data_IF_600658526895
#
_entry.id   IF_600658526895
#
_cell.length_a   1.000
_cell.length_b   1.000
_cell.length_c   1.000
_cell.angle_alpha   90.00
_cell.angle_beta   90.00
_cell.angle_gamma   90.00
#
_symmetry.space_group_name_H-M   'P 1'
#
loop_
_entity.id
_entity.type
_entity.pdbx_description
1 polymer ?
#
# COMPACT_ATOMS: atom_id res chain seq x y z
N UNK A 1 -0.32 -1.55 30.96
CA UNK A 1 -0.60 -2.52 30.85
C UNK A 1 -0.34 -3.17 29.76
N UNK A 2 0.61 -4.50 30.12
CA UNK A 2 1.45 -5.40 28.84
C UNK A 2 0.80 -5.73 28.03
N UNK A 3 1.23 -5.34 26.57
CA UNK A 3 0.27 -6.14 25.61
C UNK A 3 0.88 -7.10 25.16
N UNK A 4 -0.43 -8.13 25.74
CA UNK A 4 0.33 -9.41 25.40
C UNK A 4 0.02 -10.15 23.83
N UNK A 5 1.31 -10.44 23.46
CA UNK A 5 1.60 -10.76 22.13
C UNK A 5 1.32 -12.26 21.65
N UNK A 6 0.23 -12.51 20.84
CA UNK A 6 -0.40 -13.91 20.44
C UNK A 6 -0.11 -14.21 18.81
N UNK A 7 -0.43 -15.25 18.31
CA UNK A 7 -0.87 -15.69 16.83
C UNK A 7 -1.88 -16.33 17.40
N UNK A 8 -2.57 -16.74 16.04
CA UNK A 8 -3.65 -17.84 15.68
C UNK A 8 -3.57 -18.48 14.54
N UNK A 9 -4.10 -19.46 14.89
CA UNK A 9 -4.05 -20.47 13.69
C UNK A 9 -4.67 -19.55 12.46
N UNK A 10 -5.70 -19.01 12.00
CA UNK A 10 -5.92 -18.14 10.99
C UNK A 10 -5.42 -16.87 10.56
N UNK A 11 -4.24 -16.64 11.45
CA UNK A 11 -3.35 -15.00 11.01
C UNK A 11 -2.95 -15.24 9.64
N UNK A 12 -2.52 -16.72 9.09
CA UNK A 12 -1.60 -16.38 7.81
C UNK A 12 -3.14 -16.67 7.28
N UNK A 13 -4.40 -16.61 7.49
CA UNK A 13 -5.49 -17.47 6.31
C UNK A 13 -5.73 -16.29 5.02
N UNK A 14 -5.78 -15.08 5.62
CA UNK A 14 -5.65 -13.80 4.22
C UNK A 14 -4.72 -14.09 3.29
N UNK A 15 -3.81 -14.78 3.02
CA UNK A 15 -2.77 -14.60 2.06
C UNK A 15 -3.46 -15.63 0.74
N UNK A 16 -4.29 -16.38 1.30
CA UNK A 16 -5.05 -17.17 0.24
C UNK A 16 -5.78 -16.64 -0.57
N UNK A 17 -5.90 -14.95 -0.34
CA UNK A 17 -7.14 -13.93 -0.87
C UNK A 17 -6.37 -12.41 -1.03
N UNK A 18 -4.92 -12.71 -0.92
CA UNK A 18 -3.93 -11.77 -0.66
C UNK A 18 -4.13 -10.64 -1.96
N UNK A 19 -4.40 -11.09 -3.27
CA UNK A 19 -5.04 -10.45 -4.64
C UNK A 19 -5.93 -9.26 -4.31
N UNK A 20 -7.28 -9.72 -3.36
CA UNK A 20 -8.08 -8.85 -3.08
C UNK A 20 -7.75 -7.82 -2.11
N UNK A 21 -6.81 -8.39 -0.93
CA UNK A 21 -6.58 -7.18 -0.05
C UNK A 21 -5.95 -6.47 -0.51
N UNK A 22 -4.97 -6.70 -1.12
CA UNK A 22 -3.55 -5.91 -1.79
C UNK A 22 -4.51 -5.08 -3.07
N UNK A 23 -6.04 -5.23 -3.61
CA UNK A 23 -6.43 -3.84 -3.81
C UNK A 23 -7.12 -2.96 -3.07
N UNK A 24 -7.55 -4.12 -1.66
CA UNK A 24 -8.32 -2.82 -1.14
C UNK A 24 -7.88 -1.86 -0.15
N UNK A 25 -6.22 -2.67 0.09
CA UNK A 25 -5.12 -1.45 0.85
C UNK A 25 -5.11 -0.37 -0.03
N UNK A 26 -4.60 -0.69 -1.83
CA UNK A 26 -4.27 0.46 -2.44
C UNK A 26 -5.49 1.28 -2.66
N UNK A 27 -7.05 0.85 -2.59
CA UNK A 27 -8.25 1.54 -2.89
C UNK A 27 -8.54 2.73 -1.79
N UNK A 28 -7.83 2.70 -0.49
CA UNK A 28 -7.31 3.81 0.63
C UNK A 28 -7.58 4.71 0.05
N UNK A 29 -6.14 4.86 -1.08
CA UNK A 29 -5.38 6.33 -1.40
C UNK A 29 -6.63 6.47 -2.42
N UNK A 30 -7.58 6.06 -3.23
CA UNK A 30 -8.46 6.57 -4.39
C UNK A 30 -9.70 7.17 -3.33
N UNK A 31 -9.81 6.38 -2.32
CA UNK A 31 -11.37 6.26 -1.38
C UNK A 31 -10.94 7.83 -0.90
N UNK A 32 -12.36 8.62 -1.06
CA UNK A 32 -12.83 9.96 -0.15
C UNK A 32 -12.92 9.19 0.95
N UNK A 33 -12.57 10.07 2.05
CA UNK A 33 -12.97 9.97 3.80
C UNK A 33 -14.40 10.85 3.48
N UNK A 34 -15.59 10.07 4.13
CA UNK A 34 -16.78 9.91 4.19
C UNK A 34 -16.78 10.89 5.61
N UNK A 35 -17.47 11.98 5.37
CA UNK A 35 -17.81 13.42 6.68
C UNK A 35 -17.89 12.20 8.42
N UNK A 36 -18.56 11.21 7.52
CA UNK A 36 -19.24 10.40 8.92
C UNK A 36 -17.83 9.97 9.51
N UNK A 37 -16.95 9.32 8.58
CA UNK A 37 -15.17 8.88 9.51
C UNK A 37 -14.72 9.59 10.19
N UNK A 38 -14.73 10.76 9.35
CA UNK A 38 -14.11 11.97 9.44
C UNK A 38 -13.93 12.78 10.98
N UNK A 39 -15.76 12.55 11.23
CA UNK A 39 -16.24 13.07 12.50
C UNK A 39 -15.93 12.31 13.32
N UNK A 40 -16.10 10.66 13.12
CA UNK A 40 -15.40 9.66 14.41
C UNK A 40 -14.12 9.80 14.72
N UNK A 41 -13.01 9.63 13.68
CA UNK A 41 -11.87 10.24 13.91
C UNK A 41 -11.45 11.25 14.72
N UNK A 42 -11.94 11.93 14.26
CA UNK A 42 -11.93 13.53 15.24
C UNK A 42 -12.31 13.46 16.46
N UNK A 43 -13.35 12.76 16.83
CA UNK A 43 -14.20 12.45 18.24
C UNK A 43 -13.10 11.19 18.75
N UNK A 44 -12.45 9.91 18.33
CA UNK A 44 -11.92 8.88 18.75
C UNK A 44 -9.99 10.05 19.26
N UNK A 45 -9.62 11.17 18.28
CA UNK A 45 -8.91 11.76 18.69
C UNK A 45 -8.71 12.69 20.13
N UNK A 46 -10.02 12.94 20.70
CA UNK A 46 -10.52 13.41 22.02
C UNK A 46 -10.55 12.26 23.28
N UNK A 47 -10.21 11.20 23.02
CA UNK A 47 -10.08 9.66 23.53
C UNK A 47 -8.80 9.87 24.99
N UNK A 48 -9.28 9.06 25.84
CA UNK A 48 -8.84 9.44 26.93
C UNK A 48 -7.05 8.59 27.75
N UNK A 49 -6.55 7.66 25.94
CA UNK A 49 -5.21 7.23 26.55
C UNK A 49 -3.95 8.06 25.58
N UNK A 50 -3.18 8.49 26.15
CA UNK A 50 -2.17 9.28 26.00
C UNK A 50 -1.05 8.67 24.67
N UNK A 51 -1.83 8.17 23.98
CA UNK A 51 -1.27 7.50 22.65
C UNK A 51 -1.72 8.15 21.28
N UNK A 52 -3.21 9.00 21.61
CA UNK A 52 -3.96 9.27 20.60
C UNK A 52 -4.32 10.73 20.26
N UNK A 53 -3.29 12.06 20.68
CA UNK A 53 -3.18 12.91 20.08
C UNK A 53 -2.69 13.83 18.72
N UNK A 54 -2.41 12.96 18.33
CA UNK A 54 -2.01 13.27 16.71
C UNK A 54 -2.61 13.09 15.51
N UNK A 55 -2.16 14.00 14.23
CA UNK A 55 -3.05 13.93 13.17
C UNK A 55 -2.64 12.09 12.82
N UNK A 56 -1.12 11.69 13.14
CA UNK A 56 -1.17 10.04 12.71
C UNK A 56 -2.33 8.87 13.43
N UNK A 57 -2.45 9.07 14.58
CA UNK A 57 -3.21 8.30 14.99
C UNK A 57 -4.69 8.83 14.28
N UNK A 58 -5.32 9.91 14.11
CA UNK A 58 -6.48 10.32 13.24
C UNK A 58 -6.17 9.50 11.48
N UNK A 59 -5.29 9.84 10.99
CA UNK A 59 -5.02 9.29 9.72
C UNK A 59 -5.10 7.65 9.59
N UNK A 60 -4.50 6.57 10.43
CA UNK A 60 -4.40 5.60 10.65
C UNK A 60 -5.99 4.99 10.78
N UNK A 61 -7.03 5.50 12.02
CA UNK A 61 -8.47 5.19 11.95
C UNK A 61 -9.07 5.48 10.99
N UNK A 62 -8.67 6.88 10.15
CA UNK A 62 -9.49 6.77 8.84
C UNK A 62 -9.21 6.29 8.00
N UNK A 63 -8.29 5.40 7.71
CA UNK A 63 -7.77 4.47 6.39
C UNK A 63 -8.26 2.97 7.20
N UNK A 64 -7.94 2.57 8.44
CA UNK A 64 -8.57 1.49 8.83
C UNK A 64 -10.21 1.71 8.38
N UNK A 65 -11.35 2.08 8.92
CA UNK A 65 -12.43 2.39 8.41
C UNK A 65 -12.79 2.35 6.56
N UNK A 66 -11.46 3.48 6.37
CA UNK A 66 -11.65 3.18 4.66
C UNK A 66 -11.33 1.82 4.12
N UNK A 67 -10.59 1.10 5.02
CA UNK A 67 -10.17 -0.57 4.56
C UNK A 67 -11.29 -1.43 5.13
N UNK A 68 -12.02 -1.14 5.71
CA UNK A 68 -12.69 -2.05 6.38
C UNK A 68 -14.31 -1.73 5.38
N UNK A 69 -14.72 -0.66 4.91
CA UNK A 69 -15.97 -0.16 4.09
C UNK A 69 -15.23 -1.23 2.62
N UNK A 70 -13.96 -1.11 2.68
CA UNK A 70 -13.82 -1.68 1.04
C UNK A 70 -13.77 -3.58 0.77
N UNK A 71 -13.57 -3.86 2.05
CA UNK A 71 -13.54 -5.17 2.26
C UNK A 71 -14.77 -5.74 2.01
N UNK A 72 -15.36 -6.61 1.12
CA UNK A 72 -17.11 -6.72 1.03
C UNK A 72 -17.47 -7.94 2.19
N UNK A 73 -18.60 -7.77 3.03
CA UNK A 73 -19.32 -8.30 3.85
C UNK A 73 -18.04 -8.96 4.54
N UNK A 74 -17.51 -7.94 5.43
CA UNK A 74 -16.40 -8.23 6.46
C UNK A 74 -16.46 -9.77 7.28
N UNK A 75 -17.94 -10.19 7.76
CA UNK A 75 -18.54 -11.10 8.24
C UNK A 75 -18.45 -12.76 7.56
N UNK A 76 -18.80 -12.81 6.22
CA UNK A 76 -18.89 -13.64 5.34
C UNK A 76 -17.51 -14.45 4.90
N UNK A 77 -16.34 -14.23 5.52
CA UNK A 77 -14.75 -14.72 5.61
C UNK A 77 -14.04 -13.96 6.87
N UNK A 78 -14.77 -14.19 7.85
CA UNK A 78 -14.41 -13.59 8.85
C UNK A 78 -12.60 -14.16 9.30
N UNK A 79 -12.48 -14.98 9.39
CA UNK A 79 -11.57 -15.77 9.50
C UNK A 79 -9.69 -14.69 8.52
N UNK A 80 -10.38 -14.44 7.70
CA UNK A 80 -9.83 -13.99 6.48
C UNK A 80 -9.42 -12.06 6.65
N UNK A 81 -11.04 -12.12 6.31
CA UNK A 81 -11.53 -10.17 6.59
C UNK A 81 -10.20 -9.57 7.80
N UNK A 82 -10.99 -10.27 8.97
CA UNK A 82 -10.26 -9.75 9.88
C UNK A 82 -8.75 -10.05 10.58
N UNK A 83 -8.55 -11.56 9.93
CA UNK A 83 -6.78 -11.36 9.91
C UNK A 83 -5.84 -10.82 9.30
N UNK A 84 -6.66 -10.24 7.83
CA UNK A 84 -6.05 -9.24 7.18
C UNK A 84 -5.98 -7.70 8.29
N UNK A 85 -7.10 -7.14 8.23
CA UNK A 85 -7.30 -5.94 9.46
C UNK A 85 -6.82 -6.12 10.47
N UNK A 86 -6.15 -7.17 11.10
CA UNK A 86 -5.51 -7.31 12.30
C UNK A 86 -4.14 -7.02 11.92
N UNK A 87 -3.41 -7.98 10.69
CA UNK A 87 -2.41 -7.61 10.59
C UNK A 87 -2.18 -6.37 9.90
N UNK A 88 -2.65 -5.16 8.94
CA UNK A 88 -2.70 -4.36 8.51
C UNK A 88 -2.44 -3.52 10.15
N UNK A 89 -3.48 -3.30 11.06
CA UNK A 89 -3.48 -2.26 12.01
C UNK A 89 -2.04 -2.81 12.75
N UNK A 90 -1.50 -3.63 13.07
CA UNK A 90 -0.80 -3.86 13.75
C UNK A 90 0.43 -3.10 13.22
N UNK A 91 0.60 -3.62 11.90
CA UNK A 91 1.73 -2.86 11.34
C UNK A 91 1.79 -1.38 10.99
N UNK A 92 0.65 -0.86 10.77
CA UNK A 92 0.72 0.63 11.05
C UNK A 92 0.87 1.26 12.02
N UNK A 93 0.41 0.53 13.24
CA UNK A 93 0.68 1.06 14.92
C UNK A 93 2.38 0.62 15.12
N UNK A 94 2.65 -0.62 14.38
CA UNK A 94 4.23 -0.70 14.66
C UNK A 94 5.51 0.43 13.99
N UNK A 95 5.09 0.91 12.93
CA UNK A 95 5.60 1.82 12.50
C UNK A 95 5.44 3.66 13.27
N UNK A 96 4.66 3.47 14.46
CA UNK A 96 4.61 4.73 15.15
C UNK A 96 4.93 4.94 16.48
N UNK A 97 4.52 3.88 16.75
CA UNK A 97 4.80 3.40 18.34
C UNK A 97 4.54 1.83 18.77
N UNK A 98 5.54 0.99 19.10
CA UNK A 98 5.44 -0.24 19.30
C UNK A 98 4.54 -0.63 20.62
N UNK A 99 4.88 0.66 21.38
CA UNK A 99 4.01 0.17 22.66
C UNK A 99 2.43 0.55 22.71
N UNK A 100 2.03 0.83 22.00
CA UNK A 100 0.69 0.91 21.74
C UNK A 100 -0.29 -0.37 21.00
N UNK A 101 -1.17 -0.54 22.26
CA UNK A 101 -1.79 -1.95 22.30
C UNK A 101 -3.06 -2.00 20.88
N UNK A 102 -3.01 -3.22 19.99
CA UNK A 102 -3.69 -3.15 18.75
C UNK A 102 -4.92 -3.31 19.61
N UNK A 103 -5.20 -3.59 20.58
CA UNK A 103 -6.85 -4.12 21.06
C UNK A 103 -7.45 -2.70 21.39
N UNK A 104 -6.26 -1.80 22.47
CA UNK A 104 -6.55 -0.55 23.25
C UNK A 104 -6.89 0.32 21.75
N UNK A 105 -6.23 -0.08 21.23
CA UNK A 105 -6.29 1.13 19.88
C UNK A 105 -7.57 0.79 19.26
N UNK A 106 -7.96 -0.23 18.83
CA UNK A 106 -8.99 -0.93 18.05
C UNK A 106 -10.68 -0.60 19.02
N UNK A 107 -10.37 -0.91 20.41
CA UNK A 107 -11.81 -0.60 21.03
C UNK A 107 -12.30 0.71 21.40
N UNK A 108 -11.32 1.46 21.44
CA UNK A 108 -11.37 2.78 21.55
C UNK A 108 -11.88 3.74 20.25
N UNK A 109 -11.28 2.88 19.67
CA UNK A 109 -11.59 3.99 18.10
C UNK A 109 -13.38 3.33 17.88
N UNK A 110 -13.69 1.73 18.47
CA UNK A 110 -14.58 1.16 17.89
C UNK A 110 -15.72 2.24 18.92
N UNK A 111 -15.35 2.47 20.30
CA UNK A 111 -16.11 3.44 20.75
C UNK A 111 -16.87 4.54 20.65
N UNK A 112 -15.79 5.11 19.65
CA UNK A 112 -16.20 6.83 19.37
C UNK A 112 -16.91 6.24 17.75
N UNK A 113 -16.73 5.52 17.48
CA UNK A 113 -17.27 5.30 15.70
C UNK A 113 -18.58 4.25 15.97
N UNK A 114 -19.26 4.56 16.93
CA UNK A 114 -20.20 3.62 16.91
C UNK A 114 -21.26 3.16 15.43
N UNK A 115 -21.68 2.10 15.20
CA UNK A 115 -22.33 2.08 14.31
C UNK A 115 -21.66 1.86 12.85
N UNK A 116 -20.64 2.10 12.73
CA UNK A 116 -19.04 2.07 11.65
C UNK A 116 -19.01 0.49 11.48
N UNK A 117 -19.15 -0.25 12.06
CA UNK A 117 -19.15 -1.50 11.89
C UNK A 117 -20.23 -2.53 11.96
N UNK A 118 -20.20 -3.87 11.28
CA UNK A 118 -21.61 -4.61 11.45
C UNK A 118 -21.39 -5.67 11.90
N UNK A 119 -22.07 -5.23 12.89
CA UNK A 119 -22.36 -6.60 14.60
C UNK A 119 -21.30 -6.59 15.52
N UNK A 120 -21.51 -7.50 16.74
CA UNK A 120 -20.95 -7.23 17.48
C UNK A 120 -19.00 -7.85 17.55
N UNK A 121 -18.13 -7.32 17.71
CA UNK A 121 -17.26 -7.46 17.47
C UNK A 121 -16.59 -8.64 18.45
N UNK A 122 -16.49 -9.68 18.55
CA UNK A 122 -16.20 -10.60 20.03
C UNK A 122 -14.21 -9.63 20.01
N UNK A 123 -14.10 -9.71 21.48
CA UNK A 123 -13.37 -9.11 22.04
C UNK A 123 -11.66 -10.10 21.93
N UNK A 124 -11.91 -11.19 20.85
CA UNK A 124 -10.81 -11.47 20.17
C UNK A 124 -10.53 -11.22 19.03
N UNK A 125 -11.31 -10.57 17.94
CA UNK A 125 -10.44 -10.53 16.91
C UNK A 125 -9.30 -9.43 16.45
N UNK A 126 -9.57 -8.29 17.61
CA UNK A 126 -8.30 -7.41 17.13
C UNK A 126 -7.37 -8.15 18.34
N UNK A 127 -5.76 -8.09 18.23
CA UNK A 127 -4.71 -8.29 18.81
C UNK A 127 -3.18 -7.75 18.75
N UNK A 128 -2.78 -8.05 19.52
CA UNK A 128 -1.04 -7.74 19.55
C UNK A 128 -0.80 -9.02 19.28
N UNK A 129 0.06 -8.68 17.47
CA UNK A 129 0.76 -9.69 16.95
C UNK A 129 2.05 -10.41 17.83
N UNK A 130 2.50 -11.24 17.64
CA UNK A 130 4.11 -11.38 18.17
C UNK A 130 4.97 -10.84 17.00
N UNK A 131 5.78 -9.98 16.90
CA UNK A 131 6.95 -9.17 16.67
C UNK A 131 7.44 -10.36 15.28
N UNK A 132 7.93 -11.16 15.50
CA UNK A 132 8.42 -12.18 14.85
C UNK A 132 7.54 -12.56 13.17
N UNK A 133 5.98 -12.91 13.91
CA UNK A 133 5.27 -12.90 12.97
C UNK A 133 4.57 -12.33 12.03
N UNK A 134 5.08 -10.82 12.61
CA UNK A 134 4.53 -9.60 12.08
C UNK A 134 5.11 -8.89 11.23
N UNK A 135 6.29 -9.49 11.03
CA UNK A 135 7.66 -9.46 10.24
C UNK A 135 7.59 -10.33 9.04
N UNK A 136 7.62 -11.59 9.44
CA UNK A 136 6.95 -12.93 8.65
C UNK A 136 5.64 -12.29 7.65
N UNK A 137 4.59 -12.25 8.27
CA UNK A 137 3.84 -11.58 7.51
C UNK A 137 3.90 -10.04 6.57
N UNK A 138 4.46 -9.15 6.79
CA UNK A 138 5.05 -7.88 6.35
C UNK A 138 6.29 -8.45 4.91
N UNK A 139 6.75 -9.24 5.51
CA UNK A 139 8.03 -9.95 3.86
C UNK A 139 7.28 -10.45 2.74
N UNK A 140 5.94 -11.81 3.46
CA UNK A 140 4.87 -11.69 2.58
C UNK A 140 4.07 -10.81 1.96
N UNK A 141 3.66 -10.09 2.47
CA UNK A 141 2.59 -8.98 1.86
C UNK A 141 3.71 -8.08 0.73
N UNK A 142 4.99 -7.88 1.36
CA UNK A 142 5.88 -7.09 0.08
C UNK A 142 6.02 -7.90 -0.92
N UNK A 143 6.53 -9.32 -0.49
CA UNK A 143 6.54 -10.04 -2.16
C UNK A 143 5.25 -10.02 -2.80
N UNK A 144 4.37 -10.26 -2.66
CA UNK A 144 2.56 -10.25 -3.16
C UNK A 144 3.02 -8.94 -3.89
N UNK A 145 2.96 -7.55 -3.14
CA UNK A 145 2.82 -6.36 -4.02
C UNK A 145 3.86 -6.30 -5.05
N UNK A 146 5.28 -6.63 -5.07
CA UNK A 146 6.25 -6.70 -5.95
C UNK A 146 5.58 -7.48 -7.38
N UNK A 147 5.03 -8.77 -6.42
CA UNK A 147 4.80 -9.77 -7.81
C UNK A 147 3.61 -9.25 -8.38
N UNK A 148 2.98 -8.61 -8.24
CA UNK A 148 1.18 -7.56 -8.62
C UNK A 148 2.18 -6.49 -9.33
N UNK A 149 2.91 -5.47 -9.12
CA UNK A 149 3.75 -4.58 -10.02
C UNK A 149 4.44 -5.31 -11.52
N UNK A 150 4.32 -6.41 -10.52
CA UNK A 150 5.77 -7.22 -12.11
C UNK A 150 4.68 -7.48 -12.77
N UNK A 151 3.54 -8.13 -12.88
CA UNK A 151 2.41 -8.47 -13.36
C UNK A 151 1.88 -7.55 -14.61
N UNK A 152 1.55 -6.65 -13.38
CA UNK A 152 0.82 -5.43 -14.16
C UNK A 152 1.49 -4.38 -15.31
N UNK A 153 2.93 -4.64 -15.11
CA UNK A 153 4.29 -4.23 -16.13
C UNK A 153 4.00 -5.32 -17.59
N UNK A 154 4.28 -6.41 -16.98
CA UNK A 154 4.10 -7.19 -18.48
C UNK A 154 2.80 -7.53 -18.77
N UNK A 155 1.45 -7.07 -18.63
CA UNK A 155 0.24 -6.86 -19.27
C UNK A 155 0.38 -5.83 -19.87
N UNK A 156 0.73 -4.21 -19.64
CA UNK A 156 0.64 -3.29 -20.06
C UNK A 156 2.12 -2.83 -20.98
N UNK A 157 2.64 -3.11 -21.80
CA UNK A 157 3.90 -2.96 -22.21
C UNK A 157 4.23 -1.59 -22.84
N UNK A 158 5.05 -0.89 -22.35
CA UNK A 158 5.58 -0.01 -23.45
C UNK A 158 7.41 0.30 -23.14
N UNK A 159 8.37 0.98 -24.12
CA UNK A 159 9.76 1.03 -23.96
C UNK A 159 10.27 1.32 -22.32
N UNK A 160 9.60 1.87 -21.40
CA UNK A 160 10.67 2.24 -19.78
C UNK A 160 10.52 1.10 -19.22
N UNK A 161 9.32 0.20 -19.35
CA UNK A 161 9.00 -1.13 -18.29
C UNK A 161 9.63 -1.67 -18.15
N UNK A 162 11.04 -1.83 -18.97
CA UNK A 162 12.38 -2.81 -19.01
C UNK A 162 12.98 -2.41 -17.47
N UNK A 163 13.12 -1.23 -16.94
CA UNK A 163 14.01 -0.41 -16.26
C UNK A 163 12.91 -0.71 -14.97
N UNK A 164 11.97 -0.75 -15.02
CA UNK A 164 11.02 -1.05 -13.93
C UNK A 164 10.82 -2.75 -14.01
N UNK A 165 11.03 -3.25 -14.55
CA UNK A 165 10.58 -4.93 -14.32
C UNK A 165 11.75 -5.49 -13.61
N UNK A 166 13.14 -4.99 -14.14
CA UNK A 166 14.24 -5.20 -13.40
C UNK A 166 14.97 -4.31 -12.12
N UNK A 167 14.15 -3.72 -12.02
CA UNK A 167 13.99 -2.89 -10.76
C UNK A 167 12.96 -3.82 -9.43
N UNK A 168 11.83 -4.07 -10.03
CA UNK A 168 10.88 -4.87 -9.14
C UNK A 168 11.41 -6.39 -8.55
N UNK A 169 11.85 -7.07 -10.00
CA UNK A 169 12.08 -8.38 -9.91
C UNK A 169 13.66 -8.66 -9.04
N UNK A 170 14.25 -7.53 -8.98
CA UNK A 170 15.42 -7.12 -8.10
C UNK A 170 15.06 -7.40 -6.86
N UNK A 171 14.46 -6.29 -6.59
CA UNK A 171 13.55 -6.13 -5.01
C UNK A 171 13.12 -7.69 -4.63
N UNK A 172 12.19 -7.96 -5.38
CA UNK A 172 11.30 -9.48 -4.83
C UNK A 172 12.30 -10.48 -4.31
N UNK A 173 13.57 -10.62 -5.61
CA UNK A 173 14.79 -11.75 -5.30
C UNK A 173 15.10 -11.12 -3.41
N UNK A 174 15.40 -9.80 -3.03
CA UNK A 174 16.12 -9.82 -2.08
C UNK A 174 15.18 -10.19 -0.95
N UNK A 175 13.67 -9.78 -1.10
CA UNK A 175 13.04 -10.38 -0.01
C UNK A 175 12.45 -11.43 -0.15
N UNK A 176 12.89 -12.09 -0.88
CA UNK A 176 12.31 -13.76 -1.02
C UNK A 176 13.49 -14.65 -0.36
N UNK A 177 14.67 -13.78 -0.85
CA UNK A 177 15.78 -14.30 -0.09
C UNK A 177 16.22 -14.55 1.11
N UNK A 178 15.86 -13.34 2.00
CA UNK A 178 15.33 -12.93 3.50
C UNK A 178 14.24 -14.00 3.70
N UNK A 179 13.56 -13.98 3.05
CA UNK A 179 11.56 -15.05 3.80
C UNK A 179 12.18 -16.37 3.27
N UNK A 180 13.20 -16.91 2.73
CA UNK A 180 13.87 -18.04 2.01
C UNK A 180 14.40 -18.52 3.46
N UNK A 181 15.57 -18.08 3.86
CA UNK A 181 16.52 -17.98 5.59
C UNK A 181 15.58 -18.13 6.37
N UNK A 182 14.54 -17.57 6.84
CA UNK A 182 13.55 -17.63 7.53
C UNK A 182 12.82 -18.99 7.85
N UNK A 183 13.17 -19.59 6.83
CA UNK A 183 12.51 -20.73 6.57
C UNK A 183 13.40 -21.93 6.77
N UNK A 184 14.71 -21.50 6.60
CA UNK A 184 15.91 -22.60 6.71
C UNK A 184 16.18 -22.04 7.99
N UNK A 185 16.42 -21.38 8.50
CA UNK A 185 17.03 -21.31 10.06
C UNK A 185 16.77 -21.69 11.21
N UNK A 186 15.51 -22.52 11.00
CA UNK A 186 14.84 -23.32 12.02
C UNK A 186 14.85 -24.44 12.05
N UNK A 187 16.35 -25.06 12.85
CA UNK A 187 16.70 -26.48 12.89
C UNK A 187 15.37 -27.24 13.24
N UNK A 188 15.16 -27.86 12.68
CA UNK A 188 14.23 -29.51 13.04
C UNK A 188 12.97 -29.35 12.83
N UNK A 189 11.85 -29.78 12.00
CA UNK A 189 10.19 -29.61 11.59
C UNK A 189 9.65 -28.77 11.09
N UNK A 190 10.12 -27.62 11.00
CA UNK A 190 9.27 -26.11 10.94
C UNK A 190 9.03 -26.25 9.35
N UNK A 191 9.88 -27.03 7.99
CA UNK A 191 9.55 -26.62 6.59
C UNK A 191 7.94 -26.57 6.73
N UNK A 192 6.73 -26.81 7.70
CA UNK A 192 5.44 -26.64 7.96
C UNK A 192 5.13 -25.79 8.49
N UNK A 193 5.91 -24.47 8.66
CA UNK A 193 5.39 -23.41 9.46
C UNK A 193 3.94 -22.74 8.44
N UNK A 194 3.34 -22.11 8.65
CA UNK A 194 2.02 -21.23 8.24
C UNK A 194 2.73 -20.24 7.16
N UNK A 195 4.07 -19.59 7.73
CA UNK A 195 4.77 -18.54 6.84
C UNK A 195 5.43 -19.24 5.39
N UNK A 196 6.42 -20.63 6.12
CA UNK A 196 6.80 -21.32 5.44
C UNK A 196 6.15 -21.87 4.00
N UNK A 197 4.90 -22.62 4.40
CA UNK A 197 3.74 -22.91 3.41
C UNK A 197 3.29 -22.06 2.42
N UNK A 198 2.97 -20.63 3.15
CA UNK A 198 2.62 -19.27 2.32
C UNK A 198 3.80 -19.10 1.16
N UNK A 199 5.07 -18.67 1.65
CA UNK A 199 6.11 -18.62 1.01
C UNK A 199 6.40 -19.37 -0.57
N UNK A 200 6.13 -20.86 -0.06
CA UNK A 200 6.09 -21.87 -1.07
C UNK A 200 4.82 -21.73 -1.89
N UNK A 201 3.74 -21.26 -1.85
CA UNK A 201 2.47 -20.98 -2.47
C UNK A 201 2.72 -19.50 -3.32
N UNK A 202 3.51 -18.51 -2.99
CA UNK A 202 4.16 -17.53 -3.41
C UNK A 202 5.08 -17.95 -4.68
N UNK A 203 6.34 -18.56 -4.32
CA UNK A 203 7.59 -19.19 -4.89
C UNK A 203 6.79 -19.48 -6.54
N UNK A 204 5.54 -20.72 -6.13
CA UNK A 204 4.82 -21.32 -7.28
C UNK A 204 4.04 -20.18 -8.41
N UNK A 205 4.00 -19.10 -7.66
CA UNK A 205 2.81 -18.21 -8.72
C UNK A 205 4.08 -17.63 -9.15
N UNK A 206 5.15 -16.81 -8.69
CA UNK A 206 5.49 -15.78 -9.31
C UNK A 206 6.66 -17.11 -10.40
N UNK A 207 6.96 -18.44 -10.03
CA UNK A 207 7.39 -19.33 -10.98
C UNK A 207 6.78 -19.24 -12.33
N UNK A 208 5.32 -19.50 -11.81
CA UNK A 208 4.06 -19.48 -12.96
C UNK A 208 4.17 -18.58 -14.26
N UNK A 209 4.54 -17.07 -13.47
CA UNK A 209 4.53 -15.71 -13.79
C UNK A 209 5.89 -15.98 -14.67
N UNK A 210 6.60 -16.01 -14.37
CA UNK A 210 7.60 -15.82 -14.87
C UNK A 210 7.95 -17.13 -16.41
N UNK A 211 7.75 -18.54 -16.08
CA UNK A 211 7.84 -19.43 -16.69
C UNK A 211 6.91 -19.35 -18.14
N UNK A 212 5.63 -18.68 -18.07
CA UNK A 212 4.96 -18.43 -18.88
C UNK A 212 5.29 -17.22 -20.07
N UNK A 213 5.61 -15.72 -19.16
CA UNK A 213 6.18 -14.47 -19.87
C UNK A 213 7.29 -14.89 -20.30
N UNK A 214 8.37 -15.96 -20.57
CA UNK A 214 9.31 -16.12 -20.95
C UNK A 214 9.37 -17.05 -22.13
N UNK A 215 8.51 -17.72 -22.01
CA UNK A 215 8.10 -18.60 -23.49
C UNK A 215 7.57 -17.87 -24.72
N UNK A 216 6.65 -16.36 -23.80
CA UNK A 216 5.79 -15.44 -24.81
C UNK A 216 7.12 -14.77 -25.13
N UNK A 217 7.85 -14.13 -24.51
CA UNK A 217 8.93 -13.25 -24.65
C UNK A 217 10.50 -13.66 -24.00
N UNK A 218 11.09 -14.36 -25.07
CA UNK A 218 12.67 -14.87 -24.11
C UNK A 218 13.50 -13.74 -23.93
N UNK A 219 13.27 -12.22 -24.38
CA UNK A 219 14.03 -11.32 -24.06
C UNK A 219 14.13 -10.79 -22.82
N UNK A 220 12.80 -11.24 -21.93
CA UNK A 220 12.59 -10.52 -20.99
C UNK A 220 13.37 -11.30 -19.92
N UNK A 221 14.13 -12.47 -20.02
CA UNK A 221 15.30 -12.85 -19.14
C UNK A 221 16.51 -11.85 -18.74
N UNK A 222 16.21 -10.90 -19.58
CA UNK A 222 17.43 -9.64 -19.34
C UNK A 222 16.93 -9.09 -18.41
N UNK A 223 16.43 -8.62 -18.17
CA UNK A 223 14.90 -7.94 -16.83
C UNK A 223 14.23 -8.49 -16.36
N UNK A 224 13.69 -9.66 -16.03
CA UNK A 224 13.01 -10.30 -15.13
C UNK A 224 14.20 -11.35 -14.46
N UNK A 225 14.31 -11.18 -13.40
CA UNK A 225 15.05 -12.34 -12.07
C UNK A 225 14.04 -13.49 -12.25
N UNK A 226 14.38 -14.76 -12.38
CA UNK A 226 14.45 -16.00 -11.74
C UNK A 226 14.31 -16.37 -10.39
N UNK A 227 13.37 -16.51 -9.60
CA UNK A 227 13.88 -16.84 -8.01
C UNK A 227 14.68 -17.45 -7.68
N UNK A 228 15.09 -18.33 -8.68
CA UNK A 228 16.29 -19.48 -8.14
C UNK A 228 17.39 -18.92 -9.13
N UNK A 229 17.45 -18.13 -9.19
CA UNK A 229 18.65 -17.31 -10.09
C UNK A 229 18.94 -15.98 -8.95
N UNK A 230 17.90 -16.27 -7.72
CA UNK A 230 18.45 -15.25 -6.54
C UNK A 230 19.53 -15.34 -5.55
N UNK A 231 20.81 -14.81 -6.33
CA UNK A 231 22.72 -14.96 -5.30
C UNK A 231 22.12 -14.15 -4.05
N UNK A 232 23.14 -15.16 -3.27
CA UNK A 232 23.10 -14.04 -2.28
C UNK A 232 24.36 -13.50 -1.59
N UNK A 233 25.11 -13.15 -2.76
CA UNK A 233 26.17 -12.51 -3.20
C UNK A 233 26.18 -10.61 -3.24
N UNK A 234 25.28 -10.29 -2.72
CA UNK A 234 24.95 -9.04 -2.36
C UNK A 234 24.27 -8.65 -1.02
N UNK A 235 24.03 -9.42 -0.10
CA UNK A 235 23.33 -9.28 1.11
C UNK A 235 24.82 -9.31 1.91
N UNK A 236 25.42 -8.53 1.76
CA UNK A 236 26.20 -8.17 2.69
C UNK A 236 25.61 -8.23 4.14
N UNK A 237 25.87 -8.87 4.86
CA UNK A 237 25.71 -9.16 6.75
C UNK A 237 25.84 -7.81 7.34
N UNK A 238 25.82 -7.06 6.78
CA UNK A 238 26.15 -5.63 7.84
C UNK A 238 24.90 -4.87 7.89
N UNK A 239 23.73 -5.41 7.42
CA UNK A 239 22.21 -4.14 7.90
C UNK A 239 21.02 -5.14 8.08
N UNK A 240 21.45 -6.07 9.22
CA UNK A 240 20.60 -6.87 9.85
C UNK A 240 20.54 -6.45 11.37
N UNK A 241 21.41 -5.36 11.46
CA UNK A 241 21.63 -4.36 12.99
C UNK A 241 21.00 -2.91 12.78
N UNK A 242 20.58 -2.07 11.62
CA UNK A 242 19.96 -0.93 11.42
C UNK A 242 19.29 -0.27 10.68
N UNK A 243 18.26 -0.91 10.43
CA UNK A 243 17.18 -0.45 10.18
C UNK A 243 15.80 -0.25 11.01
N UNK A 244 16.12 -0.15 11.94
CA UNK A 244 14.82 0.14 12.90
C UNK A 244 14.55 1.68 12.89
N UNK A 245 15.93 2.48 12.23
CA UNK A 245 16.16 4.08 12.04
C UNK A 245 15.41 5.02 11.15
N UNK A 246 15.45 4.24 9.97
CA UNK A 246 15.41 5.12 8.61
C UNK A 246 14.35 4.32 7.40
N UNK A 247 13.07 3.99 7.80
CA UNK A 247 11.88 4.83 7.16
C UNK A 247 11.46 6.27 7.73
N UNK A 248 11.97 7.63 6.97
CA UNK A 248 11.45 8.81 6.91
C UNK A 248 10.40 8.80 6.55
N UNK A 249 9.86 9.05 7.06
CA UNK A 249 8.08 9.87 6.60
C UNK A 249 7.77 9.68 5.29
N UNK A 250 7.43 8.30 4.77
CA UNK A 250 6.40 7.96 3.86
C UNK A 250 5.03 8.19 4.22
N UNK A 251 4.09 8.86 5.31
CA UNK A 251 3.03 9.55 5.65
C UNK A 251 3.09 11.05 4.99
N UNK A 252 4.53 11.64 5.07
CA UNK A 252 4.47 13.14 4.18
C UNK A 252 4.74 13.27 2.99
N UNK A 253 5.70 12.68 2.49
CA UNK A 253 5.96 12.24 1.14
C UNK A 253 4.97 11.52 -0.06
N UNK A 254 3.67 10.93 0.53
CA UNK A 254 2.75 10.57 -0.36
C UNK A 254 2.40 12.45 -1.00
N UNK A 255 2.28 13.32 -0.56
CA UNK A 255 1.67 14.24 -1.07
C UNK A 255 2.94 14.69 -2.22
N UNK A 256 4.23 14.76 -2.41
CA UNK A 256 5.12 15.46 -2.95
C UNK A 256 6.41 14.34 -3.44
N UNK A 257 6.59 12.61 -3.99
CA UNK A 257 7.01 12.33 -4.31
C UNK A 257 7.13 12.92 -6.05
N UNK A 258 8.09 13.10 -6.59
CA UNK A 258 7.70 13.45 -8.27
C UNK A 258 7.15 12.22 -9.13
N UNK A 259 7.28 11.36 -8.52
CA UNK A 259 6.56 9.80 -9.14
C UNK A 259 5.03 9.97 -9.73
N UNK A 260 4.52 11.31 -9.38
CA UNK A 260 2.73 11.56 -9.29
C UNK A 260 2.85 12.07 -10.67
N UNK A 261 3.88 12.47 -11.50
CA UNK A 261 3.79 12.90 -13.02
C UNK A 261 3.94 11.98 -13.95
N UNK A 262 4.30 11.05 -13.96
CA UNK A 262 4.70 9.61 -14.87
C UNK A 262 3.57 8.77 -14.85
N UNK A 263 1.75 8.71 -14.02
CA UNK A 263 1.43 7.76 -14.24
C UNK A 263 -0.26 8.76 -14.77
N UNK A 264 -0.07 9.24 -14.85
CA UNK A 264 -1.10 10.36 -16.03
C UNK A 264 -1.39 10.22 -17.34
N UNK A 265 -0.87 8.96 -17.83
CA UNK A 265 -1.45 8.88 -19.33
C UNK A 265 -2.98 8.38 -19.66
N UNK A 266 -3.59 9.41 -20.24
CA UNK A 266 -4.97 9.84 -20.04
C UNK A 266 -5.77 8.38 -20.71
N UNK A 267 -6.60 7.68 -19.52
CA UNK A 267 -7.58 6.75 -20.20
C UNK A 267 -8.67 7.32 -20.14
N UNK A 268 -9.06 8.46 -21.20
CA UNK A 268 -10.43 8.54 -21.81
C UNK A 268 -10.78 7.62 -22.24
N UNK A 269 -12.22 7.05 -21.74
CA UNK A 269 -12.64 6.40 -22.72
C UNK A 269 -13.04 7.12 -24.22
N UNK A 270 -12.66 5.92 -25.18
CA UNK A 270 -13.13 6.02 -26.54
C UNK A 270 -14.33 5.05 -26.62
N UNK A 271 -15.65 6.02 -26.80
CA UNK A 271 -16.63 5.30 -26.96
C UNK A 271 -16.39 5.91 -28.79
N UNK A 272 -17.06 4.55 -29.51
CA UNK A 272 -17.00 4.39 -30.37
C UNK A 272 -18.30 4.15 -30.78
N UNK A 273 -18.75 5.67 -31.57
CA UNK A 273 -20.27 5.61 -32.02
C UNK A 273 -20.65 6.88 -32.93
N UNK A 274 -20.79 7.30 -33.79
CA UNK A 274 -21.42 7.99 -35.05
C UNK A 274 -20.32 8.62 -35.98
N UNK A 275 -20.70 8.20 -37.18
CA UNK A 275 -20.03 8.53 -38.73
C UNK A 275 -20.37 10.02 -39.36
N UNK A 276 -19.27 10.23 -39.89
CA UNK A 276 -19.38 11.41 -41.28
C UNK A 276 -19.98 12.94 -41.17
N UNK A 277 -19.03 13.40 -41.04
CA UNK A 277 -18.85 14.25 -42.38
C UNK A 277 -18.38 15.85 -42.35
N UNK A 278 -17.02 15.67 -43.17
CA UNK A 278 -16.19 16.59 -44.19
C UNK A 278 -16.25 18.03 -43.47
N UNK A 279 -14.97 18.33 -44.18
CA UNK A 279 -14.70 20.19 -44.25
C UNK A 279 -14.52 21.10 -43.38
N UNK A 280 -13.58 21.46 -42.88
CA UNK A 280 -12.90 22.44 -43.25
C UNK A 280 -11.42 22.95 -42.95
N UNK A 281 -10.25 23.04 -43.62
CA UNK A 281 -8.98 23.53 -43.33
C UNK A 281 -8.97 25.11 -43.68
N UNK A 282 -8.21 25.44 -42.47
CA UNK A 282 -7.78 26.64 -42.70
C UNK A 282 -6.11 27.16 -41.30
N UNK A 283 -5.62 27.07 -42.11
CA UNK A 283 -4.33 28.15 -41.88
C UNK A 283 -4.18 28.56 -40.87
N UNK A 284 -3.39 28.82 -40.03
CA UNK A 284 -1.43 29.74 -40.07
C UNK A 284 -0.64 29.27 -39.27
N UNK A 285 0.44 29.65 -39.36
CA UNK A 285 1.55 29.19 -39.12
C UNK A 285 2.14 29.96 -37.25
N UNK A 286 2.85 29.51 -36.82
CA UNK A 286 4.28 29.97 -36.17
C UNK A 286 4.52 31.87 -36.29
N UNK A 287 4.59 32.42 -35.30
CA UNK A 287 5.23 33.17 -34.85
C UNK A 287 5.68 33.81 -33.66
N UNK A 288 6.89 33.74 -33.23
CA UNK A 288 7.71 33.92 -31.90
C UNK A 288 7.99 35.12 -30.90
N UNK A 289 9.00 35.11 -29.58
CA UNK A 289 9.41 36.14 -29.18
C UNK A 289 8.66 37.07 -28.56
N UNK A 290 9.00 37.44 -27.35
CA UNK A 290 10.21 37.93 -26.55
C UNK A 290 9.61 39.56 -25.85
N UNK A 291 9.38 39.24 -24.88
CA UNK A 291 9.95 40.62 -23.89
C UNK A 291 9.86 42.24 -24.41
N UNK A 292 9.52 43.35 -24.05
CA UNK A 292 10.19 44.13 -23.08
C UNK A 292 8.78 45.27 -22.62
N UNK A 293 8.90 45.68 -21.68
CA UNK A 293 8.69 47.33 -20.78
C UNK A 293 7.73 48.56 -21.53
N UNK A 294 7.20 48.79 -21.15
CA UNK A 294 7.29 49.93 -20.47
C UNK A 294 5.71 51.01 -19.85
N UNK A 295 6.17 51.68 -19.56
CA UNK A 295 4.24 52.49 -18.56
C UNK A 295 3.58 53.40 -19.03
N UNK A 296 2.59 53.46 -18.55
CA UNK A 296 1.77 54.60 -18.48
C UNK A 296 0.81 54.54 -17.55
N UNK A 297 0.66 55.91 -16.68
CA UNK A 297 -0.53 56.36 -15.51
C UNK A 297 -1.89 56.16 -16.47
N UNK A 298 -2.92 56.31 -15.71
CA UNK A 298 -3.73 56.84 -14.59
C UNK A 298 -5.40 56.53 -14.45
N UNK A 299 -5.58 56.70 -13.19
CA UNK A 299 -7.29 56.32 -13.30
C UNK A 299 -7.76 55.92 -11.62
N UNK A 300 -7.69 57.03 -10.93
CA UNK A 300 -8.04 57.12 -9.61
C UNK A 300 -9.35 57.37 -9.41
N UNK A 301 -10.30 56.52 -8.98
CA UNK A 301 -11.24 57.22 -7.48
C UNK A 301 -11.05 56.29 -6.47
N UNK A 302 -11.21 56.80 -5.67
CA UNK A 302 -11.18 56.22 -3.88
C UNK A 302 -12.65 56.56 -3.72
N UNK A 303 -13.16 55.20 -2.81
CA UNK A 303 -14.13 55.61 -1.53
C UNK A 303 -13.63 54.27 -0.36
N UNK A 304 -14.26 54.58 0.50
CA UNK A 304 -13.44 54.27 1.92
C UNK A 304 -13.75 52.91 2.79
N UNK A 305 -12.60 52.31 2.94
CA UNK A 305 -12.98 51.44 4.30
C UNK A 305 -13.54 51.70 5.56
N UNK A 306 -14.67 50.95 6.45
CA UNK A 306 -15.01 50.78 7.85
C UNK A 306 -14.44 49.80 7.92
N UNK A 307 -14.30 48.98 9.38
CA UNK A 307 -13.70 49.46 10.53
C UNK A 307 -13.06 48.84 11.51
N UNK A 308 -12.53 48.95 12.22
CA UNK A 308 -12.31 48.18 13.27
C UNK A 308 -11.63 46.85 13.70
#
# INVERSE_FOLDING_TARGET
MSCLPKIKDYSYYFFENIDNFGKYSDGIKSSSTSGDITTCCTSFMKGSKALRNNETSKNICENFLKLYKLIPNVNDNKEKNWGFLNYWLNFELSQVNNKICVKDFYDEMESHCDGKFDGLITDDIMYNLKKDDLHKMHLLYSLYKKYTDIDDILGNRTKDDTKLLLSYSTACCRDYLEANYMCKGENDDNNNSQFCAQLKKFKTKYDGLYNTQIAINPEYTNNFKKLSECNNNTVSTAVIGTTVGLVPLLVGLYKFTPLRQLINSNKGKLTQEYRNNDDEMTNIMLMDQQNEHTSSEQGTYNIKYHSA
#
